data_IF_539775807878
#
_entry.id   IF_539775807878
#
_cell.length_a   1.000
_cell.length_b   1.000
_cell.length_c   1.000
_cell.angle_alpha   90.00
_cell.angle_beta   90.00
_cell.angle_gamma   90.00
#
_symmetry.space_group_name_H-M   'P 1'
#
loop_
_entity.id
_entity.type
_entity.pdbx_description
1 polymer ?
#
# COMPACT_ATOMS: atom_id res chain seq x y z
N UNK A 1 -7.15 4.87 -21.19
CA UNK A 1 -6.93 2.97 -21.17
C UNK A 1 -8.60 2.58 -21.08
N UNK A 2 -8.78 1.50 -22.01
CA UNK A 2 -10.10 0.81 -22.13
C UNK A 2 -9.57 -0.16 -21.01
N UNK A 3 -10.03 0.02 -19.80
CA UNK A 3 -9.58 -1.28 -18.89
C UNK A 3 -10.52 -2.62 -19.43
N UNK A 4 -11.67 -2.15 -19.88
CA UNK A 4 -12.87 -2.77 -20.05
C UNK A 4 -11.94 -4.32 -20.92
N UNK A 5 -10.79 -4.30 -21.53
CA UNK A 5 -9.99 -4.78 -22.47
C UNK A 5 -9.48 -6.41 -21.44
N UNK A 6 -9.00 -6.05 -20.33
CA UNK A 6 -8.13 -7.16 -19.84
C UNK A 6 -9.25 -8.12 -18.82
N UNK A 7 -10.61 -6.96 -18.19
CA UNK A 7 -11.42 -7.71 -17.18
C UNK A 7 -12.42 -9.39 -17.65
N UNK A 8 -12.24 -9.90 -16.55
CA UNK A 8 -13.03 -11.54 -17.47
C UNK A 8 -14.52 -10.69 -16.90
N UNK A 9 -15.12 -11.33 -17.67
CA UNK A 9 -16.68 -11.61 -17.67
C UNK A 9 -17.65 -11.51 -15.80
N UNK A 10 -18.03 -10.62 -15.15
CA UNK A 10 -18.55 -10.62 -13.87
C UNK A 10 -17.37 -9.39 -13.16
N UNK A 11 -16.75 -9.32 -13.68
CA UNK A 11 -15.19 -8.69 -13.15
C UNK A 11 -14.96 -7.46 -13.08
N UNK A 12 -15.26 -6.44 -11.59
CA UNK A 12 -15.71 -5.18 -11.44
C UNK A 12 -14.50 -4.63 -11.47
N UNK A 13 -14.06 -3.30 -11.67
CA UNK A 13 -12.90 -2.60 -11.00
C UNK A 13 -13.44 -1.58 -9.85
N UNK A 14 -12.84 -2.04 -8.57
CA UNK A 14 -12.96 -1.71 -7.52
C UNK A 14 -11.76 -0.14 -6.71
N UNK A 15 -10.70 0.02 -7.26
CA UNK A 15 -10.10 0.86 -7.40
C UNK A 15 -8.84 1.02 -8.19
N UNK A 16 -8.58 2.22 -8.80
CA UNK A 16 -7.99 2.55 -10.18
C UNK A 16 -6.53 3.59 -9.34
N UNK A 17 -5.11 3.05 -9.40
CA UNK A 17 -4.38 3.76 -8.87
C UNK A 17 -2.94 3.90 -9.85
N UNK A 18 -2.36 5.45 -10.13
CA UNK A 18 -1.02 5.32 -10.61
C UNK A 18 -0.05 5.45 -9.96
N UNK A 19 0.88 5.26 -10.29
CA UNK A 19 2.46 5.38 -9.71
C UNK A 19 2.48 6.38 -9.40
N UNK A 20 3.25 7.34 -7.88
CA UNK A 20 3.39 8.78 -7.75
C UNK A 20 4.04 9.18 -8.41
N UNK A 21 4.02 10.31 -8.43
CA UNK A 21 4.89 11.63 -9.33
C UNK A 21 6.68 10.98 -8.94
N UNK A 22 6.11 11.28 -7.79
CA UNK A 22 7.68 11.09 -6.82
C UNK A 22 8.68 9.82 -7.25
N UNK A 23 8.05 9.24 -8.33
CA UNK A 23 8.68 8.01 -8.88
C UNK A 23 10.26 8.87 -9.89
N UNK A 24 9.46 10.19 -10.54
CA UNK A 24 10.43 10.80 -11.78
C UNK A 24 11.50 11.57 -10.94
N UNK A 25 11.29 12.18 -9.59
CA UNK A 25 12.32 12.44 -9.10
C UNK A 25 13.42 11.68 -8.69
N UNK A 26 13.21 9.78 -8.43
CA UNK A 26 14.00 9.50 -8.19
C UNK A 26 14.82 8.81 -9.30
N UNK A 27 13.80 8.93 -10.49
CA UNK A 27 14.39 8.65 -11.73
C UNK A 27 15.27 9.23 -12.44
N UNK A 28 15.10 10.58 -12.01
CA UNK A 28 16.09 11.93 -13.16
C UNK A 28 17.12 11.66 -12.02
N UNK A 29 17.51 11.58 -11.35
CA UNK A 29 18.98 11.39 -10.70
C UNK A 29 19.81 11.53 -12.06
N UNK A 30 20.09 10.03 -12.53
CA UNK A 30 20.68 10.37 -13.78
C UNK A 30 20.99 10.80 -14.76
N UNK A 31 19.33 12.01 -15.01
CA UNK A 31 19.31 13.21 -16.22
C UNK A 31 20.18 14.32 -15.64
N UNK A 32 20.08 14.55 -14.24
CA UNK A 32 20.56 15.42 -13.53
C UNK A 32 22.49 15.13 -13.26
N UNK A 33 22.57 14.09 -13.12
CA UNK A 33 24.06 14.10 -12.99
C UNK A 33 24.59 14.32 -13.99
N UNK A 34 24.11 13.78 -14.88
CA UNK A 34 24.35 14.17 -16.94
C UNK A 34 24.70 15.72 -17.02
N UNK A 35 23.46 16.53 -16.42
CA UNK A 35 23.77 17.70 -16.96
C UNK A 35 24.57 18.57 -16.20
N UNK A 36 24.80 17.98 -15.14
CA UNK A 36 25.90 18.64 -13.75
C UNK A 36 27.38 18.42 -14.40
N UNK A 37 27.53 17.19 -14.96
CA UNK A 37 28.71 17.09 -16.18
C UNK A 37 28.86 17.67 -17.33
N UNK A 38 27.81 18.06 -18.06
CA UNK A 38 27.43 19.05 -18.73
C UNK A 38 28.01 20.03 -18.70
N UNK A 39 27.30 20.94 -16.98
CA UNK A 39 27.40 21.98 -16.76
C UNK A 39 29.10 22.09 -16.30
N UNK A 40 29.82 21.28 -16.07
CA UNK A 40 31.28 21.09 -15.48
C UNK A 40 32.37 21.22 -16.41
N UNK A 41 32.02 20.55 -17.53
CA UNK A 41 32.16 20.78 -18.96
C UNK A 41 32.36 21.88 -19.63
N UNK A 42 31.24 22.92 -19.73
CA UNK A 42 31.03 24.17 -20.12
C UNK A 42 32.00 24.90 -19.46
N UNK A 43 32.33 24.67 -18.19
CA UNK A 43 33.02 25.41 -17.18
C UNK A 43 34.57 25.87 -17.68
N UNK A 44 34.84 24.40 -17.49
CA UNK A 44 35.99 24.08 -18.09
C UNK A 44 36.59 24.39 -19.67
N UNK A 45 35.51 24.16 -20.18
CA UNK A 45 35.90 24.52 -21.51
C UNK A 45 36.28 26.08 -21.82
N UNK A 46 35.19 27.01 -20.79
CA UNK A 46 35.47 28.58 -21.29
C UNK A 46 36.76 28.96 -20.07
N UNK A 47 37.29 27.88 -19.13
CA UNK A 47 38.54 28.72 -18.36
C UNK A 47 39.31 28.35 -18.75
N UNK A 48 40.03 26.88 -19.18
CA UNK A 48 41.18 26.31 -19.12
C UNK A 48 41.19 26.29 -20.88
N UNK A 49 40.51 26.07 -21.65
CA UNK A 49 40.81 25.68 -23.37
C UNK A 49 40.43 27.03 -23.92
N UNK A 50 40.35 28.22 -23.56
CA UNK A 50 39.61 29.40 -24.25
C UNK A 50 40.91 29.57 -25.34
N UNK A 51 42.04 29.08 -25.51
CA UNK A 51 42.96 29.64 -26.37
C UNK A 51 42.72 28.60 -27.73
N UNK A 52 42.36 27.74 -27.26
CA UNK A 52 42.30 26.45 -28.59
C UNK A 52 40.65 25.77 -29.21
N UNK A 53 40.62 26.75 -30.25
CA UNK A 53 39.31 26.54 -30.87
C UNK A 53 38.91 25.18 -31.13
N UNK A 54 39.89 24.16 -31.70
CA UNK A 54 39.63 23.13 -31.97
C UNK A 54 38.93 21.88 -30.50
N UNK A 55 39.67 21.94 -29.51
CA UNK A 55 39.45 21.50 -28.31
C UNK A 55 37.89 21.97 -27.55
N UNK A 56 37.24 23.34 -28.08
CA UNK A 56 36.28 23.68 -27.05
C UNK A 56 35.08 23.35 -27.91
N UNK A 57 35.50 23.64 -29.66
CA UNK A 57 33.94 22.94 -30.15
C UNK A 57 34.04 21.62 -30.00
N UNK A 58 34.57 20.10 -29.91
CA UNK A 58 34.93 19.05 -29.25
C UNK A 58 33.98 19.07 -28.40
N UNK A 59 34.41 19.87 -27.13
CA UNK A 59 33.95 19.62 -25.75
C UNK A 59 32.31 20.54 -25.71
N UNK A 60 32.04 21.77 -27.04
CA UNK A 60 30.92 21.98 -27.42
C UNK A 60 29.98 21.11 -27.49
N UNK A 61 30.45 19.99 -28.58
CA UNK A 61 29.46 19.01 -28.90
C UNK A 61 29.38 18.05 -28.38
N UNK A 62 30.50 17.58 -26.85
CA UNK A 62 30.12 16.52 -26.15
C UNK A 62 28.99 17.04 -25.01
N UNK A 63 29.11 18.47 -24.97
CA UNK A 63 28.05 19.52 -24.09
C UNK A 63 26.30 18.66 -24.62
N UNK A 64 26.45 19.28 -25.63
CA UNK A 64 25.16 19.24 -26.71
C UNK A 64 24.50 17.69 -26.35
N UNK A 65 25.57 16.53 -27.06
CA UNK A 65 25.11 15.65 -26.94
C UNK A 65 24.58 15.52 -25.31
N UNK A 66 25.67 15.44 -24.12
CA UNK A 66 24.96 15.31 -22.72
C UNK A 66 23.23 15.44 -22.62
N UNK A 67 23.47 17.49 -23.06
CA UNK A 67 22.00 17.38 -22.74
C UNK A 67 20.50 16.86 -23.64
N UNK A 68 20.88 16.72 -24.66
CA UNK A 68 20.09 15.46 -25.51
C UNK A 68 19.84 14.53 -25.01
N UNK A 69 21.04 13.93 -24.53
CA UNK A 69 20.57 12.25 -23.96
C UNK A 69 20.08 12.22 -22.69
N UNK A 70 20.41 13.32 -21.66
CA UNK A 70 19.83 14.07 -20.63
C UNK A 70 18.11 13.70 -20.82
N UNK A 71 17.98 14.54 -21.65
CA UNK A 71 16.00 15.22 -22.47
C UNK A 71 15.81 14.15 -22.67
N UNK A 72 16.18 12.88 -23.35
CA UNK A 72 15.53 11.67 -24.48
C UNK A 72 15.29 11.00 -23.03
N UNK A 73 16.63 10.50 -22.37
CA UNK A 73 16.10 9.77 -21.06
C UNK A 73 14.95 9.74 -19.71
N UNK A 74 15.13 11.38 -19.81
CA UNK A 74 13.94 12.10 -19.08
C UNK A 74 12.97 11.66 -19.62
N UNK A 75 12.77 12.35 -21.00
CA UNK A 75 11.07 12.22 -21.03
C UNK A 75 10.59 10.59 -21.03
N UNK A 76 12.11 9.83 -21.69
CA UNK A 76 11.37 8.22 -21.77
C UNK A 76 10.88 8.10 -20.49
N UNK A 77 11.66 8.18 -19.25
CA UNK A 77 10.61 8.00 -17.85
C UNK A 77 9.43 8.50 -17.76
N UNK A 78 9.12 9.57 -17.98
CA UNK A 78 7.74 10.31 -17.68
C UNK A 78 6.89 9.37 -18.89
N UNK A 79 7.20 9.58 -19.65
CA UNK A 79 6.56 7.95 -20.40
C UNK A 79 6.08 6.75 -20.13
N UNK A 80 7.40 5.95 -19.25
CA UNK A 80 7.17 4.77 -19.04
C UNK A 80 5.92 5.15 -17.60
N UNK A 81 6.52 5.98 -16.93
CA UNK A 81 5.24 6.55 -15.63
C UNK A 81 4.09 6.70 -15.74
N UNK A 82 3.53 7.39 -16.91
CA UNK A 82 2.23 7.59 -17.79
C UNK A 82 1.88 6.21 -18.01
N UNK A 83 2.46 5.49 -18.20
CA UNK A 83 1.95 4.14 -18.62
C UNK A 83 2.08 2.96 -17.48
N UNK A 84 2.14 3.25 -15.92
CA UNK A 84 2.30 2.49 -15.31
C UNK A 84 0.94 2.47 -14.66
N UNK A 85 0.11 1.77 -14.13
CA UNK A 85 -1.21 1.42 -13.78
C UNK A 85 -1.49 0.08 -12.97
N UNK A 86 -1.92 0.80 -11.71
CA UNK A 86 -2.25 -0.59 -10.88
C UNK A 86 -3.82 -0.64 -10.59
N UNK A 87 -4.41 -1.84 -10.69
CA UNK A 87 -5.78 -1.96 -10.80
C UNK A 87 -6.65 -3.22 -9.87
N UNK A 88 -7.46 -2.52 -8.73
CA UNK A 88 -7.90 -3.51 -7.96
C UNK A 88 -8.72 -4.22 -8.37
N UNK A 89 -9.42 -5.11 -9.03
CA UNK A 89 -11.17 -5.46 -8.51
C UNK A 89 -11.54 -6.84 -7.67
N UNK A 90 -12.15 -7.17 -8.19
CA UNK A 90 -13.16 -8.35 -6.61
C UNK A 90 -12.80 -9.08 -6.99
N UNK A 91 -11.65 -9.67 -7.73
CA UNK A 91 -10.98 -10.97 -8.00
C UNK A 91 -9.20 -11.53 -7.99
N UNK A 92 -8.59 -10.47 -8.15
CA UNK A 92 -7.39 -10.24 -8.81
C UNK A 92 -7.04 -8.62 -8.77
N UNK A 93 -5.52 -8.46 -8.14
CA UNK A 93 -5.01 -7.30 -8.60
C UNK A 93 -4.01 -7.06 -9.36
N UNK A 94 -4.46 -6.01 -10.73
CA UNK A 94 -3.71 -6.25 -12.02
C UNK A 94 -2.71 -4.94 -12.28
N UNK A 95 -1.24 -5.50 -12.43
CA UNK A 95 -0.41 -4.11 -12.58
C UNK A 95 -0.06 -4.72 -14.19
N UNK A 96 -0.23 -3.10 -15.48
CA UNK A 96 -0.69 -2.70 -16.03
C UNK A 96 0.86 -1.62 -16.60
N UNK A 97 1.82 -2.73 -17.26
CA UNK A 97 3.26 -1.77 -17.58
C UNK A 97 3.30 -1.60 -18.83
N UNK A 98 4.21 -0.60 -19.44
CA UNK A 98 4.78 -0.79 -20.75
C UNK A 98 5.15 0.48 -21.94
N UNK A 99 4.95 0.76 -22.55
CA UNK A 99 5.25 1.93 -23.16
C UNK A 99 4.54 1.61 -24.95
N UNK A 100 5.85 0.63 -25.55
CA UNK A 100 5.72 0.02 -26.65
C UNK A 100 5.33 -1.39 -26.44
N UNK A 101 5.56 -2.41 -25.34
CA UNK A 101 4.93 -3.53 -25.18
C UNK A 101 3.86 -3.50 -24.18
N UNK A 102 3.23 -3.70 -24.07
CA UNK A 102 2.13 -3.95 -23.15
C UNK A 102 2.40 -5.14 -21.99
N UNK A 103 2.39 -5.24 -20.76
CA UNK A 103 2.55 -6.33 -20.10
C UNK A 103 1.84 -5.58 -19.23
N UNK A 104 1.00 -7.23 -18.92
CA UNK A 104 -0.11 -7.13 -17.69
C UNK A 104 0.23 -8.44 -17.30
N UNK A 105 0.73 -8.28 -16.10
CA UNK A 105 0.77 -8.84 -14.38
C UNK A 105 -0.38 -8.71 -13.81
N UNK A 106 -0.85 -10.04 -13.38
CA UNK A 106 -2.42 -10.80 -12.49
C UNK A 106 -1.63 -11.09 -11.05
N UNK A 107 -2.30 -10.61 -9.95
CA UNK A 107 -2.60 -11.91 -9.00
C UNK A 107 -3.92 -11.71 -8.34
N UNK A 108 -4.42 -13.13 -8.03
CA UNK A 108 -5.44 -13.88 -7.53
C UNK A 108 -5.38 -13.31 -6.71
N UNK A 109 -6.57 -12.40 -6.24
CA UNK A 109 -6.73 -12.09 -4.56
C UNK A 109 -6.89 -12.77 -3.60
N UNK A 110 -7.45 -14.76 -4.03
CA UNK A 110 -7.55 -15.61 -3.29
C UNK A 110 -5.62 -16.39 -3.41
N UNK A 111 -5.02 -16.29 -4.19
CA UNK A 111 -3.74 -16.53 -3.58
C UNK A 111 -3.01 -16.12 -3.11
N UNK A 112 -3.27 -14.62 -2.55
CA UNK A 112 -2.45 -13.85 -2.10
C UNK A 112 -2.47 -14.27 -0.26
N UNK A 113 -1.27 -14.56 0.10
CA UNK A 113 -0.95 -14.88 1.67
C UNK A 113 -0.86 -13.97 2.47
N UNK A 114 -0.24 -12.89 2.14
CA UNK A 114 0.58 -11.58 2.77
C UNK A 114 0.46 -10.61 2.19
N UNK A 115 0.29 -9.49 2.85
CA UNK A 115 0.88 -7.94 1.91
C UNK A 115 1.09 -7.02 2.86
N UNK A 116 2.76 -7.00 2.59
CA UNK A 116 3.50 -5.59 3.28
C UNK A 116 3.38 -4.67 2.84
N UNK A 117 3.47 -3.29 3.83
CA UNK A 117 3.37 -2.02 3.20
C UNK A 117 4.71 -1.37 3.67
N UNK A 118 5.38 -0.97 3.18
CA UNK A 118 6.41 -0.58 3.72
C UNK A 118 6.20 1.04 3.15
N UNK A 119 6.30 2.05 4.16
CA UNK A 119 6.20 3.55 3.95
C UNK A 119 7.53 4.03 4.52
N UNK A 120 8.11 5.19 3.52
CA UNK A 120 9.36 5.25 3.54
C UNK A 120 8.70 6.85 4.72
N UNK A 121 9.82 8.23 5.04
CA UNK A 121 9.36 8.98 5.87
C UNK A 121 8.86 10.16 4.54
N UNK A 122 9.62 9.91 3.47
CA UNK A 122 9.16 10.71 2.32
C UNK A 122 7.69 10.05 1.60
N UNK A 123 7.54 8.91 1.70
CA UNK A 123 6.36 8.44 1.22
C UNK A 123 5.04 8.58 2.60
N UNK A 124 5.47 9.02 3.63
CA UNK A 124 4.48 9.29 4.79
C UNK A 124 4.02 10.84 4.64
N UNK A 125 4.63 12.06 4.40
CA UNK A 125 4.52 13.13 3.51
C UNK A 125 3.67 13.71 3.00
N UNK A 126 4.22 12.43 1.33
CA UNK A 126 3.44 12.66 0.13
C UNK A 126 2.94 12.18 -0.25
N UNK A 127 2.17 10.84 0.78
CA UNK A 127 1.26 9.84 0.66
C UNK A 127 1.56 9.00 -0.36
N UNK A 128 2.54 8.51 -0.12
CA UNK A 128 3.19 7.09 -0.94
C UNK A 128 3.68 6.12 -0.24
N UNK A 129 3.45 4.81 -1.07
CA UNK A 129 4.40 3.68 -0.23
C UNK A 129 4.39 2.58 -1.39
N UNK A 130 5.09 1.51 -0.83
CA UNK A 130 5.32 0.13 -1.91
C UNK A 130 5.08 -0.96 -1.23
N UNK A 131 3.56 -1.45 -1.88
CA UNK A 131 2.99 -2.49 -0.98
C UNK A 131 3.76 -3.39 -1.69
N UNK A 132 3.71 -4.63 -1.45
CA UNK A 132 4.46 -6.26 -1.67
C UNK A 132 3.44 -7.44 -1.21
N UNK A 133 3.26 -8.03 -2.44
CA UNK A 133 2.10 -9.02 -2.50
C UNK A 133 3.00 -10.36 -2.23
N UNK A 134 2.76 -11.15 -1.44
CA UNK A 134 2.93 -12.33 -1.44
C UNK A 134 2.14 -13.07 -1.77
N UNK A 135 2.69 -14.25 -2.95
CA UNK A 135 1.30 -15.26 -3.59
C UNK A 135 2.04 -16.35 -3.17
N UNK A 136 1.34 -17.54 -3.44
CA UNK A 136 1.65 -18.68 -2.89
C UNK A 136 2.20 -19.45 -4.57
N UNK A 137 2.50 -18.47 -5.11
CA UNK A 137 2.94 -18.92 -6.69
C UNK A 137 4.40 -19.13 -6.99
N UNK A 138 5.19 -19.65 -7.69
CA UNK A 138 6.88 -19.70 -7.80
C UNK A 138 7.30 -18.54 -8.41
N UNK A 139 6.76 -17.52 -8.86
CA UNK A 139 6.87 -16.08 -9.51
C UNK A 139 6.73 -14.97 -8.53
N UNK A 140 6.23 -15.25 -7.34
CA UNK A 140 5.39 -15.07 -6.26
C UNK A 140 5.78 -13.95 -5.32
N UNK A 141 6.24 -12.84 -5.77
CA UNK A 141 6.25 -11.33 -5.32
C UNK A 141 6.32 -9.78 -6.10
N UNK A 142 4.62 -9.83 -6.07
CA UNK A 142 4.61 -8.46 -7.06
C UNK A 142 4.49 -7.25 -6.17
N UNK A 143 5.49 -6.38 -6.38
CA UNK A 143 6.09 -5.29 -5.76
C UNK A 143 5.31 -4.53 -6.37
N UNK A 144 3.80 -3.75 -5.93
CA UNK A 144 3.49 -2.16 -6.19
C UNK A 144 4.61 -1.34 -5.61
N UNK A 145 5.62 -0.55 -6.53
CA UNK A 145 6.54 0.09 -5.89
C UNK A 145 5.73 1.85 -6.10
N UNK A 146 6.16 2.78 -5.35
CA UNK A 146 5.43 3.99 -4.95
C UNK A 146 3.83 4.18 -5.47
N UNK A 147 3.42 3.49 -4.76
CA UNK A 147 1.76 3.26 -5.23
C UNK A 147 1.23 5.00 -4.18
N UNK A 148 0.33 5.51 -5.08
CA UNK A 148 -0.35 6.38 -4.43
C UNK A 148 -1.35 5.60 -3.43
N UNK A 149 -1.49 7.00 -2.46
CA UNK A 149 -2.18 5.55 -1.43
C UNK A 149 -2.63 4.64 -1.26
N UNK A 150 -1.23 3.68 -1.01
CA UNK A 150 -0.60 2.59 -0.58
C UNK A 150 -1.84 2.07 0.44
N UNK A 151 -1.80 2.54 1.89
CA UNK A 151 -2.76 2.18 2.60
C UNK A 151 -4.07 2.13 2.39
N UNK A 152 -4.66 2.98 1.85
CA UNK A 152 -6.29 3.41 1.57
C UNK A 152 -6.19 2.11 0.24
N UNK A 153 -5.45 1.96 -0.59
CA UNK A 153 -5.22 0.75 -1.57
C UNK A 153 -5.22 -0.72 -0.64
N UNK A 154 -4.28 -1.20 0.25
CA UNK A 154 -4.26 -2.42 0.91
C UNK A 154 -5.44 -2.38 1.63
N UNK A 155 -6.28 -1.65 2.58
CA UNK A 155 -7.12 -1.83 2.85
C UNK A 155 -8.04 -2.26 1.70
N UNK A 156 -8.62 -1.26 0.94
CA UNK A 156 -9.13 -2.33 -0.20
C UNK A 156 -9.11 -3.28 -0.77
N UNK A 157 -8.31 -3.56 -0.48
CA UNK A 157 -7.79 -5.27 -1.09
C UNK A 157 -8.15 -6.66 -0.10
N UNK A 158 -7.48 -6.12 1.05
CA UNK A 158 -8.12 -6.85 1.93
C UNK A 158 -9.92 -7.43 2.48
N UNK A 159 -10.65 -5.89 2.19
CA UNK A 159 -11.97 -6.05 2.23
C UNK A 159 -12.32 -6.78 0.86
N UNK A 160 -11.83 -6.93 -0.18
CA UNK A 160 -12.30 -7.68 -1.85
C UNK A 160 -11.59 -8.35 -1.19
N UNK A 161 -10.65 -9.18 -0.64
CA UNK A 161 -10.04 -10.38 -0.42
C UNK A 161 -10.78 -11.04 0.99
N UNK A 162 -11.95 -10.61 1.66
CA UNK A 162 -12.68 -10.87 2.65
C UNK A 162 -14.01 -11.48 1.93
N UNK A 163 -14.45 -10.21 1.19
CA UNK A 163 -15.90 -10.48 0.15
C UNK A 163 -16.12 -11.77 -0.75
N UNK A 164 -14.55 -12.02 -1.04
CA UNK A 164 -14.14 -12.97 -2.15
C UNK A 164 -14.57 -14.53 -1.42
N UNK A 165 -13.85 -14.34 -0.14
CA UNK A 165 -13.57 -15.73 0.96
C UNK A 165 -14.87 -16.10 1.23
N UNK A 166 -15.88 -14.87 1.19
CA UNK A 166 -17.10 -15.49 1.79
C UNK A 166 -18.32 -16.35 1.30
N UNK A 167 -17.95 -15.17 -0.11
CA UNK A 167 -18.43 -15.84 -1.81
C UNK A 167 -18.51 -17.40 -1.80
N UNK A 168 -17.07 -17.63 -1.74
CA UNK A 168 -16.55 -18.98 -2.36
C UNK A 168 -16.62 -20.04 -1.02
N UNK A 169 -17.01 -19.85 0.27
CA UNK A 169 -17.64 -20.32 1.28
C UNK A 169 -19.04 -20.86 1.55
N UNK A 170 -19.58 -19.54 0.61
CA UNK A 170 -21.23 -19.97 0.45
C UNK A 170 -21.96 -19.25 2.26
N UNK A 171 -21.12 -18.57 2.67
CA UNK A 171 -21.68 -17.52 3.86
C UNK A 171 -22.23 -16.06 3.67
N UNK A 172 -23.14 -16.07 3.95
CA UNK A 172 -24.16 -15.15 4.14
C UNK A 172 -22.93 -14.17 4.53
N UNK A 173 -22.76 -12.71 3.70
CA UNK A 173 -21.89 -11.36 4.27
C UNK A 173 -22.44 -11.23 5.98
N UNK A 174 -21.87 -11.13 6.82
CA UNK A 174 -22.18 -10.92 8.14
C UNK A 174 -22.19 -9.02 7.59
N UNK A 175 -22.91 -8.18 8.35
CA UNK A 175 -22.67 -6.69 7.79
C UNK A 175 -21.38 -6.44 8.39
N UNK A 176 -20.61 -5.68 8.19
CA UNK A 176 -19.54 -5.39 8.85
C UNK A 176 -20.13 -4.43 9.68
N UNK A 177 -19.20 -4.77 11.03
CA UNK A 177 -19.91 -3.72 12.13
C UNK A 177 -19.61 -2.47 11.78
N UNK A 178 -20.53 -1.66 11.79
CA UNK A 178 -20.64 -0.25 11.30
C UNK A 178 -19.57 0.52 12.25
N UNK A 179 -18.22 0.53 11.99
CA UNK A 179 -17.40 1.61 12.94
C UNK A 179 -18.04 3.42 12.30
N UNK A 180 -19.27 3.20 13.22
CA UNK A 180 -19.36 4.79 12.96
C UNK A 180 -18.70 5.87 13.23
N UNK A 181 -17.51 5.90 12.33
CA UNK A 181 -16.88 7.76 12.28
C UNK A 181 -18.25 8.66 12.83
N UNK A 182 -18.73 8.09 14.19
CA UNK A 182 -19.32 9.90 15.07
C UNK A 182 -18.51 10.62 14.86
N UNK A 183 -17.73 11.69 14.40
CA UNK A 183 -17.29 12.75 14.59
C UNK A 183 -18.54 13.92 14.59
N UNK A 184 -19.48 13.70 15.61
CA UNK A 184 -19.55 15.04 16.25
C UNK A 184 -19.01 16.05 17.20
N UNK A 185 -19.09 17.25 17.11
CA UNK A 185 -18.20 17.42 18.05
C UNK A 185 -19.54 18.07 19.06
N UNK A 186 -18.97 16.91 20.53
CA UNK A 186 -19.54 17.57 21.53
C UNK A 186 -19.21 18.49 22.26
N UNK A 187 -19.88 19.93 22.37
CA UNK A 187 -19.56 20.92 23.31
C UNK A 187 -19.97 20.36 24.24
N UNK A 188 -18.96 20.82 25.18
CA UNK A 188 -19.26 20.43 26.75
C UNK A 188 -20.20 20.18 27.46
N UNK A 189 -19.92 19.06 28.45
CA UNK A 189 -20.35 19.00 29.87
C UNK A 189 -19.40 17.73 31.01
N UNK A 190 -19.84 18.00 31.87
CA UNK A 190 -18.40 17.28 32.28
C UNK A 190 -18.77 15.71 33.20
N UNK A 191 -17.23 15.22 33.41
CA UNK A 191 -17.52 13.61 33.58
C UNK A 191 -18.32 13.44 34.78
N UNK A 192 -18.81 11.90 33.78
CA UNK A 192 -19.48 11.10 34.73
C UNK A 192 -18.91 9.83 34.56
N UNK A 193 -18.57 8.88 35.57
CA UNK A 193 -18.00 7.90 35.79
C UNK A 193 -18.44 6.66 34.69
N UNK A 194 -18.25 5.55 34.25
CA UNK A 194 -18.71 4.32 33.41
C UNK A 194 -19.26 4.03 34.83
N UNK A 195 -20.37 4.15 34.75
CA UNK A 195 -21.72 3.18 35.34
C UNK A 195 -20.95 1.75 35.20
N UNK A 196 -20.68 1.08 36.63
CA UNK A 196 -20.39 -0.39 36.34
C UNK A 196 -22.28 -1.22 35.59
N UNK A 197 -22.01 -1.42 34.70
CA UNK A 197 -23.40 -2.05 33.78
C UNK A 197 -23.04 -3.56 34.92
N UNK A 198 -24.36 -3.69 35.43
CA UNK A 198 -24.61 -5.02 36.28
C UNK A 198 -24.68 -5.96 34.91
N UNK A 199 -23.93 -6.84 35.08
CA UNK A 199 -23.96 -8.32 34.15
C UNK A 199 -25.53 -8.86 34.24
N UNK A 200 -25.95 -9.49 33.78
CA UNK A 200 -26.91 -10.37 33.75
C UNK A 200 -26.69 -12.06 34.70
N UNK A 201 -27.58 -12.32 35.23
CA UNK A 201 -27.24 -13.54 35.91
C UNK A 201 -26.74 -14.56 35.17
N UNK A 202 -27.60 -14.30 34.07
CA UNK A 202 -27.51 -15.30 32.89
C UNK A 202 -25.93 -15.26 32.13
N UNK A 203 -25.78 -14.36 32.12
CA UNK A 203 -24.11 -14.08 31.30
C UNK A 203 -23.05 -14.34 32.52
N UNK A 204 -23.23 -14.39 33.73
CA UNK A 204 -22.18 -14.41 34.66
C UNK A 204 -22.38 -16.13 35.21
N UNK A 205 -23.55 -16.85 34.72
CA UNK A 205 -23.66 -18.52 34.96
C UNK A 205 -23.17 -18.99 33.41
N UNK A 206 -23.23 -18.89 32.36
CA UNK A 206 -22.45 -19.09 31.14
C UNK A 206 -20.88 -18.63 31.37
N UNK A 207 -20.47 -17.32 32.02
CA UNK A 207 -18.57 -16.88 32.16
C UNK A 207 -18.56 -17.78 33.05
N UNK A 208 -19.03 -18.45 34.17
CA UNK A 208 -18.58 -19.13 35.06
C UNK A 208 -18.49 -20.61 34.67
N UNK A 209 -19.52 -21.35 33.55
CA UNK A 209 -19.11 -22.21 33.01
C UNK A 209 -17.98 -22.17 32.06
N UNK A 210 -17.81 -21.53 31.21
CA UNK A 210 -16.00 -21.59 30.32
C UNK A 210 -14.86 -21.20 31.07
N UNK A 211 -15.07 -20.57 32.27
CA UNK A 211 -13.89 -20.73 33.22
C UNK A 211 -13.84 -22.05 33.77
N UNK A 212 -14.64 -22.66 34.51
CA UNK A 212 -14.62 -23.69 34.86
C UNK A 212 -13.99 -25.07 33.96
N UNK A 213 -14.40 -25.08 32.40
CA UNK A 213 -13.98 -25.49 31.40
C UNK A 213 -12.39 -25.20 31.11
N UNK A 214 -12.02 -24.11 31.60
CA UNK A 214 -10.54 -23.62 31.22
C UNK A 214 -9.69 -24.22 32.16
N UNK A 215 -10.52 -24.25 32.96
CA UNK A 215 -9.65 -25.02 34.76
C UNK A 215 -9.49 -26.40 34.48
N UNK A 216 -10.34 -27.19 33.92
CA UNK A 216 -10.36 -28.81 33.43
C UNK A 216 -9.50 -28.69 33.10
N UNK A 217 -9.21 -27.89 31.57
CA UNK A 217 -8.27 -28.40 30.76
C UNK A 217 -6.80 -27.60 30.66
N UNK A 218 -6.44 -27.60 31.99
CA UNK A 218 -5.26 -26.75 33.18
C UNK A 218 -4.75 -25.67 31.85
N UNK A 219 -5.66 -24.68 31.63
CA UNK A 219 -5.41 -23.78 30.98
C UNK A 219 -5.07 -22.41 31.82
N UNK A 220 -5.73 -22.37 33.22
CA UNK A 220 -6.27 -21.66 34.50
C UNK A 220 -5.63 -22.35 34.95
N UNK A 221 -5.10 -22.23 36.65
CA UNK A 221 -4.94 -22.44 37.85
C UNK A 221 -6.07 -22.31 38.33
N UNK A 222 -6.12 -23.26 39.55
CA UNK A 222 -7.47 -23.24 40.77
C UNK A 222 -7.41 -21.86 41.44
N UNK A 223 -6.26 -21.28 41.72
CA UNK A 223 -6.55 -19.57 42.18
C UNK A 223 -6.58 -18.53 41.02
N UNK A 224 -6.56 -18.62 40.30
CA UNK A 224 -6.77 -17.37 39.18
C UNK A 224 -8.26 -18.01 38.94
N UNK A 225 -8.76 -18.96 38.88
CA UNK A 225 -10.14 -19.65 38.75
C UNK A 225 -10.93 -18.86 40.04
N UNK A 226 -10.79 -19.19 41.11
CA UNK A 226 -11.53 -18.99 42.71
C UNK A 226 -11.62 -17.14 42.61
N UNK A 227 -10.16 -16.75 42.14
CA UNK A 227 -9.97 -15.09 42.16
C UNK A 227 -11.14 -14.35 41.41
N UNK A 228 -11.54 -14.72 39.85
CA UNK A 228 -12.00 -14.44 38.99
C UNK A 228 -13.49 -14.88 39.26
N UNK A 229 -14.01 -15.67 39.80
CA UNK A 229 -15.70 -16.39 40.10
C UNK A 229 -15.70 -15.40 41.18
N UNK A 230 -15.21 -15.03 42.17
CA UNK A 230 -15.16 -14.53 43.10
C UNK A 230 -15.70 -12.22 42.66
N UNK A 231 -14.99 -11.94 41.94
CA UNK A 231 -14.91 -11.45 40.84
C UNK A 231 -16.42 -11.28 40.26
N UNK A 232 -16.67 -11.88 39.37
CA UNK A 232 -17.93 -11.65 38.88
C UNK A 232 -18.81 -12.37 39.54
N UNK A 233 -19.12 -12.97 40.81
CA UNK A 233 -20.56 -12.66 41.66
C UNK A 233 -20.35 -11.33 42.36
N UNK A 234 -19.02 -11.09 42.51
CA UNK A 234 -19.27 -9.63 43.27
C UNK A 234 -19.80 -8.37 42.39
N UNK A 235 -20.06 -8.62 41.37
CA UNK A 235 -20.92 -7.86 40.16
C UNK A 235 -22.24 -8.04 40.16
N UNK A 236 -22.53 -9.07 40.40
CA UNK A 236 -23.83 -9.11 40.42
C UNK A 236 -25.34 -8.29 41.55
#
# INVERSE_FOLDING_TARGET
>A
MALDKFLATGETPLRSEHQHWFVLIANAAYAIVMWLIAVVLLVLSSTIFNGNSGITSLLGWVVVVLVVVGLAWFGWQVLVWQNEQFVLTNRRVLRLTGVLNKTVMDSSLEKINDAVLTESVFGRIFGFGDLEIQTASESGIDRLRMLRDAPGFKRTMLDAKHELELELSGAKPMPAPAYRASATPVEGTPAASPAAGSMSADDVTRTLANLADLRDRGAISAEEYEAKKADLLGRL
#
